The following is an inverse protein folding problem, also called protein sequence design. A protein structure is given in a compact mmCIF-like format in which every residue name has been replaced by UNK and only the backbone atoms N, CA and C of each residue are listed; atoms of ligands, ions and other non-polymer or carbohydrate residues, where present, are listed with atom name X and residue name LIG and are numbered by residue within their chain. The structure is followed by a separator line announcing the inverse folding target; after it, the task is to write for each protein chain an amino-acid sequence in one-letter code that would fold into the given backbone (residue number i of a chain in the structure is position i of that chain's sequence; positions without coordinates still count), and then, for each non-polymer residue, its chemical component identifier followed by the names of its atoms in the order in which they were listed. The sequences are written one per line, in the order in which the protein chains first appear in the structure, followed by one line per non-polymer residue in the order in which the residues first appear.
data_IF_524915444962
#
_entry.id   IF_524915444962
#
_cell.length_a   1.000
_cell.length_b   1.000
_cell.length_c   1.000
_cell.angle_alpha   90.00
_cell.angle_beta   90.00
_cell.angle_gamma   90.00
#
_symmetry.space_group_name_H-M   'P 1'
#
loop_
_entity.id
_entity.type
_entity.pdbx_description
1 polymer ?
#
# COMPACT_ATOMS: atom_id res chain seq x y z
N UNK A 1 -19.00 26.19 7.28
CA UNK A 1 -19.09 24.49 6.25
C UNK A 1 -19.31 23.98 7.18
N UNK A 2 -20.03 22.76 6.64
CA UNK A 2 -20.73 21.84 7.65
C UNK A 2 -19.23 20.91 8.03
N UNK A 3 -18.89 20.59 9.12
CA UNK A 3 -17.82 19.56 9.36
C UNK A 3 -18.25 18.13 8.43
N UNK A 4 -19.14 17.81 8.19
CA UNK A 4 -19.96 16.83 7.68
C UNK A 4 -19.38 16.67 5.60
N UNK A 5 -19.28 18.04 5.00
CA UNK A 5 -19.00 17.97 4.18
C UNK A 5 -17.21 17.93 3.66
N UNK A 6 -16.30 18.46 4.79
CA UNK A 6 -14.98 17.92 4.86
C UNK A 6 -14.60 16.39 4.81
N UNK A 7 -15.30 15.83 5.56
CA UNK A 7 -14.94 14.30 5.60
C UNK A 7 -14.51 13.77 4.60
N UNK A 8 -15.19 14.48 3.30
CA UNK A 8 -15.11 14.07 1.67
C UNK A 8 -13.71 14.29 1.34
N UNK A 9 -13.17 15.56 1.74
CA UNK A 9 -11.96 15.84 1.13
C UNK A 9 -10.74 15.22 2.04
N UNK A 10 -11.28 14.76 3.36
CA UNK A 10 -10.07 13.37 4.16
C UNK A 10 -9.91 12.23 3.61
N UNK A 11 -10.99 12.02 2.74
CA UNK A 11 -11.37 10.73 2.13
C UNK A 11 -9.95 10.62 0.84
N UNK A 12 -8.74 10.16 1.61
CA UNK A 12 -7.84 10.27 0.53
C UNK A 12 -7.20 8.13 1.06
N UNK A 13 -7.08 7.95 -0.88
CA UNK A 13 -6.87 6.43 -0.54
C UNK A 13 -5.61 5.98 0.58
N UNK A 14 -4.59 6.70 0.26
CA UNK A 14 -3.21 6.92 0.83
C UNK A 14 -3.30 6.60 2.29
N UNK A 15 -4.48 7.63 2.90
CA UNK A 15 -4.49 7.88 4.11
C UNK A 15 -5.40 6.67 4.89
N UNK A 16 -6.38 6.01 4.08
CA UNK A 16 -7.64 5.01 4.27
C UNK A 16 -6.14 3.54 4.23
N UNK A 17 -5.34 3.63 3.43
CA UNK A 17 -4.77 2.58 3.15
C UNK A 17 -3.50 2.65 4.67
N UNK A 18 -3.47 3.47 5.31
CA UNK A 18 -2.36 3.86 5.99
C UNK A 18 -2.76 3.34 7.53
N UNK A 19 -4.38 4.15 7.10
CA UNK A 19 -4.80 3.93 8.79
C UNK A 19 -5.13 1.87 9.06
N UNK A 20 -5.70 1.02 7.88
CA UNK A 20 -6.09 -0.14 7.44
C UNK A 20 -4.73 -0.71 7.74
N UNK A 21 -3.72 -0.46 7.55
CA UNK A 21 -2.59 -1.48 7.41
C UNK A 21 -1.69 -1.17 8.96
N UNK A 22 -1.55 0.10 8.92
CA UNK A 22 -0.38 0.70 9.73
C UNK A 22 -1.39 0.98 11.56
N UNK A 23 -2.79 1.40 11.37
CA UNK A 23 -3.52 1.42 12.75
C UNK A 23 -3.21 3.54 13.07
N UNK A 24 -2.52 3.72 12.25
CA UNK A 24 -2.25 5.00 12.83
C UNK A 24 -3.62 5.88 11.83
N UNK A 25 -3.68 7.24 11.90
CA UNK A 25 -4.12 8.30 11.20
C UNK A 25 -2.37 9.00 10.71
N UNK A 26 -2.14 8.97 9.51
CA UNK A 26 -1.56 10.13 9.25
C UNK A 26 0.12 8.95 8.59
N UNK A 27 -0.46 9.16 7.02
CA UNK A 27 0.42 9.38 6.68
C UNK A 27 1.13 10.57 5.77
N UNK A 28 1.88 11.36 5.23
CA UNK A 28 2.52 12.22 4.15
C UNK A 28 1.42 11.56 2.80
N UNK A 29 0.89 12.35 2.29
CA UNK A 29 0.49 11.71 0.88
C UNK A 29 1.63 12.37 -0.09
N UNK A 30 1.98 10.82 -0.58
CA UNK A 30 3.24 10.88 -1.66
C UNK A 30 2.20 11.09 -2.44
N UNK A 31 2.85 12.53 -3.42
CA UNK A 31 2.28 13.14 -4.57
C UNK A 31 3.02 12.80 -6.17
N UNK A 32 3.74 11.60 -5.55
CA UNK A 32 4.04 10.72 -7.02
C UNK A 32 2.73 9.77 -7.21
N UNK A 33 3.50 9.60 -8.46
CA UNK A 33 3.24 8.40 -9.28
C UNK A 33 3.13 7.11 -8.24
N UNK A 34 2.40 6.08 -8.96
CA UNK A 34 2.33 4.60 -8.12
C UNK A 34 3.73 4.10 -8.41
N UNK A 35 3.76 3.97 -10.06
CA UNK A 35 5.04 3.42 -10.71
C UNK A 35 6.63 3.98 -10.10
N UNK A 36 6.50 5.28 -10.36
CA UNK A 36 7.46 6.63 -9.27
C UNK A 36 8.12 6.13 -7.81
N UNK A 37 6.80 5.71 -7.25
CA UNK A 37 7.56 5.37 -5.79
C UNK A 37 7.58 3.68 -5.94
N UNK A 38 7.24 3.00 -6.36
CA UNK A 38 8.03 1.87 -6.50
C UNK A 38 9.18 1.54 -7.26
N UNK A 39 9.40 2.58 -7.94
CA UNK A 39 11.05 2.35 -8.82
C UNK A 39 11.82 3.02 -7.76
N UNK A 40 11.06 4.16 -7.53
CA UNK A 40 12.30 4.57 -5.94
C UNK A 40 12.61 3.63 -4.56
N UNK A 41 11.46 3.03 -4.24
CA UNK A 41 11.75 1.93 -3.04
C UNK A 41 12.86 0.90 -3.50
N UNK A 42 12.51 0.34 -5.20
CA UNK A 42 13.37 -0.31 -5.90
C UNK A 42 14.89 -0.66 -5.71
N UNK A 43 15.34 0.89 -5.91
CA UNK A 43 16.47 1.54 -7.17
C UNK A 43 17.33 1.79 -5.56
N UNK A 44 16.35 1.87 -4.54
CA UNK A 44 16.92 2.30 -2.93
C UNK A 44 17.67 0.81 -2.54
N UNK A 45 16.84 -0.47 -2.28
CA UNK A 45 16.93 -1.50 -1.91
C UNK A 45 17.97 -2.26 -2.65
N UNK A 46 17.63 -1.66 -4.07
CA UNK A 46 18.91 -2.58 -5.04
C UNK A 46 20.34 -2.17 -5.08
N UNK A 47 20.24 -0.86 -5.09
CA UNK A 47 21.16 0.00 -4.60
C UNK A 47 22.59 -0.36 -3.01
N UNK A 48 21.52 -0.79 -2.77
CA UNK A 48 22.27 -0.98 -1.30
C UNK A 48 22.47 -2.69 -1.24
N UNK A 49 21.94 -3.25 -2.11
CA UNK A 49 21.91 -4.88 -2.07
C UNK A 49 23.47 -4.86 -2.70
N UNK A 50 23.80 -4.45 -4.28
CA UNK A 50 24.90 -4.29 -5.08
C UNK A 50 26.18 -3.69 -4.17
N UNK A 51 25.79 -2.89 -3.10
CA UNK A 51 27.19 -2.43 -2.79
C UNK A 51 27.31 -3.32 -1.69
N UNK A 52 26.46 -3.94 -0.61
CA UNK A 52 26.66 -4.64 -0.07
C UNK A 52 26.99 -6.70 -0.39
N UNK A 53 26.79 -6.84 -1.64
CA UNK A 53 27.17 -8.27 -1.97
C UNK A 53 27.67 -7.89 -4.20
N UNK A 54 29.29 -7.80 -3.78
CA UNK A 54 29.85 -7.66 -5.13
C UNK A 54 30.06 -8.71 -5.89
N UNK A 55 29.39 -10.15 -5.04
CA UNK A 55 29.69 -11.34 -5.59
C UNK A 55 28.23 -11.46 -6.10
N UNK A 56 28.03 -11.53 -7.74
CA UNK A 56 26.96 -11.61 -8.54
C UNK A 56 25.94 -12.94 -7.77
N UNK A 57 26.48 -14.15 -7.52
CA UNK A 57 25.35 -14.99 -7.34
C UNK A 57 24.86 -14.75 -6.05
N UNK A 58 25.57 -14.28 -4.94
CA UNK A 58 25.20 -13.89 -3.61
C UNK A 58 24.42 -12.75 -3.49
N UNK A 59 24.59 -11.65 -4.99
CA UNK A 59 23.37 -10.38 -4.76
C UNK A 59 22.25 -11.07 -5.53
N UNK A 60 22.66 -12.19 -6.31
CA UNK A 60 21.11 -12.94 -7.07
C UNK A 60 20.11 -13.40 -5.83
N UNK A 61 21.02 -14.08 -5.19
CA UNK A 61 20.52 -14.92 -3.86
C UNK A 61 19.11 -14.63 -3.23
N UNK A 62 19.78 -12.81 -2.70
CA UNK A 62 19.30 -12.30 -1.76
C UNK A 62 18.10 -11.28 -2.33
N UNK A 63 18.13 -10.59 -3.62
CA UNK A 63 17.69 -10.31 -4.43
C UNK A 63 16.24 -10.53 -4.73
N UNK A 64 16.00 -12.16 -4.97
CA UNK A 64 15.28 -12.95 -5.09
C UNK A 64 14.55 -13.45 -3.97
N UNK A 65 15.08 -13.18 -3.00
CA UNK A 65 14.55 -13.52 -1.26
C UNK A 65 13.93 -12.25 -1.00
N UNK A 66 14.65 -11.21 -1.49
CA UNK A 66 13.43 -9.97 -0.59
C UNK A 66 12.15 -10.05 -1.73
N UNK A 67 12.36 -10.27 -3.24
CA UNK A 67 11.25 -10.27 -3.70
C UNK A 67 10.33 -11.24 -3.59
N UNK A 68 10.65 -12.79 -3.49
CA UNK A 68 9.67 -13.44 -3.02
C UNK A 68 9.05 -12.88 -1.88
N UNK A 69 9.48 -12.34 -1.01
CA UNK A 69 8.82 -11.93 0.30
C UNK A 69 7.84 -10.37 -0.26
N UNK A 70 8.55 -9.62 -0.81
CA UNK A 70 7.47 -8.77 -1.28
C UNK A 70 6.17 -8.76 -2.19
N UNK A 71 6.33 -10.30 -2.91
CA UNK A 71 5.37 -10.66 -3.51
C UNK A 71 4.58 -11.48 -3.13
N UNK A 72 4.61 -12.31 -1.77
CA UNK A 72 4.21 -12.85 -1.13
C UNK A 72 3.02 -11.75 -0.24
N UNK A 73 3.62 -10.33 0.42
CA UNK A 73 3.14 -9.37 0.96
C UNK A 73 2.27 -8.49 -0.10
N UNK A 74 2.75 -8.62 -1.14
CA UNK A 74 1.28 -7.91 -2.15
C UNK A 74 -0.01 -9.04 -2.69
N UNK A 75 0.07 -9.55 -2.95
CA UNK A 75 -0.61 -10.95 -2.45
C UNK A 75 -1.71 -11.28 -1.42
N UNK A 76 -1.23 -10.97 -0.33
CA UNK A 76 -1.84 -10.73 1.20
C UNK A 76 -2.48 -10.06 1.07
N UNK A 77 -2.01 -8.38 0.86
CA UNK A 77 -2.45 -7.23 1.13
C UNK A 77 -3.44 -6.92 0.03
N UNK A 78 -3.50 -7.52 -1.69
CA UNK A 78 -4.33 -6.33 -1.83
C UNK A 78 -5.79 -8.02 -1.95
N UNK A 79 -5.76 -9.25 -1.56
CA UNK A 79 -6.87 -10.19 -1.33
C UNK A 79 -7.92 -9.45 -0.22
N UNK A 80 -6.71 -9.05 0.90
CA UNK A 80 -7.34 -7.91 2.21
C UNK A 80 -8.10 -7.43 1.54
N UNK A 81 -7.88 -6.26 0.37
CA UNK A 81 -7.81 -5.00 0.32
C UNK A 81 -9.37 -5.17 -0.62
N UNK A 82 -9.60 -6.24 -1.36
CA UNK A 82 -10.52 -6.49 -1.96
C UNK A 82 -11.99 -6.67 -1.48
N UNK A 83 -11.60 -7.95 -0.59
CA UNK A 83 -12.64 -8.28 0.67
C UNK A 83 -12.99 -7.25 1.41
N UNK A 84 -12.09 -6.22 1.81
CA UNK A 84 -12.59 -4.98 2.43
C UNK A 84 -13.59 -4.07 2.05
N UNK A 85 -12.77 -3.88 0.18
CA UNK A 85 -13.66 -3.30 -0.38
C UNK A 85 -15.17 -3.66 -0.48
N UNK A 86 -15.71 -5.30 -0.74
CA UNK A 86 -16.88 -5.61 -0.74
C UNK A 86 -17.58 -5.53 0.19
N UNK A 87 -16.84 -5.84 1.28
CA UNK A 87 -17.63 -5.84 2.46
C UNK A 87 -17.83 -4.11 2.79
N UNK A 88 -17.49 -3.07 2.48
CA UNK A 88 -18.11 -2.34 2.83
C UNK A 88 -19.18 -1.21 1.95
N UNK A 89 -18.85 -1.93 0.43
CA UNK A 89 -20.22 -1.90 -0.89
C UNK A 89 -21.53 -2.55 -0.06
N UNK A 90 -21.11 -3.72 0.68
CA UNK A 90 -22.65 -4.73 0.53
C UNK A 90 -23.37 -3.30 1.74
N UNK A 91 -22.38 -3.05 2.82
CA UNK A 91 -22.62 -1.80 3.84
C UNK A 91 -23.50 -0.54 3.39
N UNK A 92 -22.61 -0.24 2.33
CA UNK A 92 -23.50 0.94 2.03
C UNK A 92 -24.93 0.50 1.17
N UNK A 93 -24.48 -0.42 0.60
CA UNK A 93 -26.17 -0.43 -0.13
C UNK A 93 -27.10 -1.24 0.55
N UNK A 94 -26.71 -1.73 2.16
CA UNK A 94 -27.59 -2.39 2.98
C UNK A 94 -27.84 -1.10 3.68
N UNK A 95 -27.48 -0.05 4.14
CA UNK A 95 -27.47 1.58 4.94
C UNK A 95 -28.43 2.53 3.77
N UNK A 96 -28.49 2.06 2.55
CA UNK A 96 -29.34 2.95 1.21
C UNK A 96 -30.91 2.23 1.32
N UNK A 97 -30.89 1.07 1.93
CA UNK A 97 -32.27 0.29 1.82
C UNK A 97 -32.70 0.28 3.04
N UNK A 98 -32.18 0.64 3.91
CA UNK A 98 -32.70 1.18 5.45
C UNK A 98 -32.75 2.68 5.70
N UNK A 99 -33.26 3.31 4.97
CA UNK A 99 -34.11 5.01 4.46
C UNK A 99 -35.15 4.67 3.70
#
# INVERSE_FOLDING_TARGET
MNHISEIFERLHIQRIREFLVNGVEGGDINPKGYKERIDEAHKSAIDMIKSKFPNMAEHEEITTKVYDYAAACEDVYMEIGLQCGFIMAIQVFTNMQAK
#
